data_IF_823327321959
#
_entry.id   IF_823327321959
#
_cell.length_a   1.000
_cell.length_b   1.000
_cell.length_c   1.000
_cell.angle_alpha   90.00
_cell.angle_beta   90.00
_cell.angle_gamma   90.00
#
_symmetry.space_group_name_H-M   'P 1'
#
loop_
_entity.id
_entity.type
_entity.pdbx_description
1 polymer ?
#
# COMPACT_ATOMS: atom_id res chain seq x y z
N UNK A 1 -9.41 22.88 -20.19
CA UNK A 1 -8.64 23.45 -19.14
C UNK A 1 -7.24 22.89 -18.85
N UNK A 2 -6.36 23.64 -18.36
CA UNK A 2 -5.18 23.55 -17.69
C UNK A 2 -4.73 23.26 -16.51
N UNK A 3 -3.69 23.18 -15.97
CA UNK A 3 -3.13 22.70 -14.77
C UNK A 3 -1.97 22.87 -14.63
N UNK A 4 -1.42 23.62 -13.79
CA UNK A 4 0.06 23.85 -12.90
C UNK A 4 0.19 23.57 -12.08
N UNK A 5 1.30 22.80 -11.41
CA UNK A 5 1.69 22.57 -10.12
C UNK A 5 3.17 22.78 -9.98
N UNK A 6 3.23 23.45 -9.09
CA UNK A 6 4.59 23.66 -8.89
C UNK A 6 5.44 23.37 -6.86
N UNK A 7 5.89 21.99 -6.61
CA UNK A 7 6.37 22.14 -5.68
C UNK A 7 8.00 22.49 -5.00
N UNK A 8 8.19 23.23 -3.84
CA UNK A 8 9.34 23.38 -4.08
C UNK A 8 9.57 23.03 -2.18
N UNK A 9 10.40 22.40 -2.00
CA UNK A 9 10.97 21.76 -0.84
C UNK A 9 12.00 22.13 -0.31
N UNK A 10 12.73 22.75 0.75
CA UNK A 10 13.85 22.93 1.22
C UNK A 10 13.85 22.30 3.03
N UNK A 11 14.84 21.74 2.87
CA UNK A 11 15.30 21.03 4.53
C UNK A 11 16.26 20.83 4.98
N UNK A 12 16.58 21.41 6.01
CA UNK A 12 18.18 21.44 6.68
C UNK A 12 18.12 20.42 8.25
N UNK A 13 18.71 19.71 8.25
CA UNK A 13 18.43 19.13 9.46
C UNK A 13 20.16 18.49 10.13
N UNK A 14 19.97 18.76 11.63
CA UNK A 14 21.86 18.41 11.89
C UNK A 14 21.46 17.35 13.17
N UNK A 15 22.25 16.78 13.55
CA UNK A 15 22.19 16.38 14.94
C UNK A 15 23.51 16.81 15.99
N UNK A 16 23.20 17.35 16.95
CA UNK A 16 24.36 17.89 17.73
C UNK A 16 23.29 17.66 19.74
N UNK A 17 24.78 18.20 20.23
CA UNK A 17 24.30 17.77 21.57
C UNK A 17 24.19 18.88 22.84
N UNK A 18 23.16 18.21 23.86
CA UNK A 18 23.32 19.64 24.33
C UNK A 18 22.45 21.18 23.69
N UNK A 19 21.54 21.00 23.42
CA UNK A 19 20.60 21.53 22.69
C UNK A 19 20.52 23.29 23.80
N UNK A 20 20.61 24.19 23.77
CA UNK A 20 19.99 25.39 24.30
C UNK A 20 18.08 25.52 24.53
N UNK A 21 18.02 25.24 25.77
CA UNK A 21 16.38 24.63 25.96
C UNK A 21 15.88 26.15 25.41
N UNK A 22 16.53 27.29 25.33
CA UNK A 22 16.04 28.48 24.86
C UNK A 22 15.56 28.34 23.87
N UNK A 23 16.21 28.14 22.70
CA UNK A 23 16.14 27.64 21.12
C UNK A 23 15.74 26.65 20.76
N UNK A 24 14.70 25.91 21.55
CA UNK A 24 14.82 24.41 20.44
C UNK A 24 14.16 24.68 18.86
N UNK A 25 14.85 23.50 18.43
CA UNK A 25 14.60 23.07 16.95
C UNK A 25 15.57 23.77 16.37
N UNK A 26 16.62 24.40 16.38
CA UNK A 26 17.31 25.06 15.42
C UNK A 26 18.99 24.32 15.95
N UNK A 27 19.80 24.67 14.79
CA UNK A 27 20.98 24.28 14.54
C UNK A 27 21.81 25.25 15.41
N UNK A 28 21.53 26.22 15.44
CA UNK A 28 22.32 27.27 16.36
C UNK A 28 21.57 26.35 17.78
N UNK A 29 21.10 26.12 18.37
CA UNK A 29 21.02 25.77 19.70
C UNK A 29 22.12 24.60 20.21
N UNK A 30 22.54 23.93 19.44
CA UNK A 30 23.47 22.74 19.96
C UNK A 30 25.05 22.97 19.78
N UNK A 31 25.88 22.58 21.17
CA UNK A 31 26.67 22.88 21.40
C UNK A 31 28.08 22.79 20.23
N UNK A 32 28.56 23.32 20.05
CA UNK A 32 29.56 23.50 18.75
C UNK A 32 30.75 22.15 19.18
N UNK A 33 30.66 21.14 18.12
CA UNK A 33 31.89 20.35 18.00
C UNK A 33 32.94 21.09 18.14
N UNK A 34 34.27 20.59 18.78
CA UNK A 34 35.63 20.66 18.40
C UNK A 34 36.70 19.67 18.82
N UNK A 35 37.70 19.40 18.12
CA UNK A 35 38.71 18.09 18.19
C UNK A 35 38.92 17.92 19.89
N UNK A 36 38.63 18.43 20.73
CA UNK A 36 38.85 17.88 22.19
C UNK A 36 37.75 17.64 23.02
N UNK A 37 36.40 17.87 22.24
CA UNK A 37 35.18 17.59 23.38
C UNK A 37 34.50 16.18 22.34
N UNK A 38 35.00 15.92 20.71
CA UNK A 38 34.33 14.88 20.14
C UNK A 38 33.05 14.96 19.23
N UNK A 39 32.03 16.29 19.81
CA UNK A 39 30.81 16.64 20.11
C UNK A 39 30.91 16.79 18.23
N UNK A 40 31.10 16.02 17.25
CA UNK A 40 30.90 16.67 16.02
C UNK A 40 29.38 16.69 15.48
N UNK A 41 29.36 17.44 14.63
CA UNK A 41 27.84 18.21 14.41
C UNK A 41 27.73 17.38 13.09
N UNK A 42 26.86 17.16 12.86
CA UNK A 42 26.33 16.69 11.02
C UNK A 42 25.49 17.34 10.96
N UNK A 43 25.75 18.20 9.93
CA UNK A 43 24.62 19.28 9.63
C UNK A 43 24.21 19.07 7.57
N UNK A 44 22.91 18.95 7.67
CA UNK A 44 22.58 18.36 6.26
C UNK A 44 21.61 19.19 5.64
N UNK A 45 21.36 19.33 4.35
CA UNK A 45 19.85 19.32 3.82
C UNK A 45 20.26 19.84 2.37
N UNK A 46 19.00 20.01 1.84
CA UNK A 46 18.57 19.70 0.87
C UNK A 46 17.25 21.11 0.14
N UNK A 47 17.39 21.26 -1.34
CA UNK A 47 16.58 22.08 -1.97
C UNK A 47 15.79 21.11 -2.99
N UNK A 48 14.53 21.10 -3.03
CA UNK A 48 14.12 20.58 -4.27
C UNK A 48 13.00 21.76 -4.92
N UNK A 49 12.78 21.67 -6.19
CA UNK A 49 12.02 22.14 -7.06
C UNK A 49 11.32 21.30 -8.09
N UNK A 50 10.13 21.16 -8.53
CA UNK A 50 9.70 19.99 -9.44
C UNK A 50 8.54 20.91 -9.83
N UNK A 51 7.92 20.86 -11.28
CA UNK A 51 7.05 21.31 -11.84
C UNK A 51 6.22 20.14 -12.71
N UNK A 52 4.88 20.26 -12.57
CA UNK A 52 4.01 19.35 -13.55
C UNK A 52 2.92 20.46 -14.51
N UNK A 53 2.91 20.38 -15.42
CA UNK A 53 2.10 20.57 -16.52
C UNK A 53 1.32 20.44 -17.13
N UNK A 54 -0.02 20.41 -17.19
CA UNK A 54 -1.25 19.68 -18.09
C UNK A 54 -2.13 20.33 -18.69
N UNK A 55 -1.92 19.87 -19.85
CA UNK A 55 -3.86 19.96 -20.36
C UNK A 55 -4.31 19.02 -20.72
N UNK A 56 -6.04 19.28 -20.24
CA UNK A 56 -7.22 18.17 -20.64
C UNK A 56 -8.31 18.86 -21.44
N UNK A 57 -8.69 17.99 -22.36
CA UNK A 57 -10.31 18.66 -22.28
C UNK A 57 -10.84 16.90 -22.42
N UNK A 58 -12.16 17.00 -21.74
CA UNK A 58 -13.30 15.94 -21.79
C UNK A 58 -14.52 16.52 -22.37
N UNK A 59 -15.38 15.46 -22.78
CA UNK A 59 -16.53 15.46 -23.50
C UNK A 59 -16.92 14.29 -22.77
N UNK A 60 -18.60 14.57 -22.91
CA UNK A 60 -19.41 13.67 -22.50
C UNK A 60 -21.00 14.32 -23.73
N UNK A 61 -21.65 12.86 -23.73
CA UNK A 61 -23.01 13.59 -24.67
C UNK A 61 -23.86 11.89 -24.44
N UNK A 62 -25.25 12.62 -23.90
CA UNK A 62 -26.16 11.66 -23.85
C UNK A 62 -27.54 11.72 -24.57
N UNK A 63 -27.74 10.55 -25.34
CA UNK A 63 -28.57 10.46 -26.26
C UNK A 63 -30.20 9.80 -25.65
N UNK A 64 -31.11 10.35 -26.04
CA UNK A 64 -32.96 10.06 -25.45
C UNK A 64 -32.47 9.65 -23.86
N UNK A 65 -31.40 10.47 -23.35
CA UNK A 65 -31.42 10.06 -21.88
C UNK A 65 -31.21 8.73 -21.17
N UNK A 66 -30.87 7.96 -22.25
CA UNK A 66 -30.37 6.29 -21.83
C UNK A 66 -29.15 5.89 -22.41
N UNK A 67 -28.29 6.80 -23.31
CA UNK A 67 -27.16 5.80 -23.80
C UNK A 67 -25.85 7.32 -23.67
N UNK A 68 -25.01 7.46 -22.36
CA UNK A 68 -24.18 8.69 -22.64
C UNK A 68 -22.45 7.40 -23.07
N UNK A 69 -22.34 8.76 -23.71
CA UNK A 69 -20.95 8.07 -23.94
C UNK A 69 -19.81 9.43 -23.50
N UNK A 70 -18.80 8.98 -22.58
CA UNK A 70 -17.40 9.73 -22.16
C UNK A 70 -16.59 9.94 -22.86
N UNK A 71 -16.06 10.62 -22.89
CA UNK A 71 -14.30 10.91 -23.25
C UNK A 71 -13.53 11.97 -22.34
N UNK A 72 -12.26 11.21 -22.37
CA UNK A 72 -11.06 12.82 -21.89
C UNK A 72 -10.04 11.97 -22.38
N UNK A 73 -8.90 13.45 -23.30
CA UNK A 73 -7.75 13.08 -23.30
C UNK A 73 -6.76 14.39 -22.48
N UNK A 74 -5.48 14.07 -22.43
CA UNK A 74 -5.05 14.76 -21.16
C UNK A 74 -3.31 14.61 -21.45
N UNK A 75 -2.56 15.68 -21.83
CA UNK A 75 -0.96 15.49 -21.95
C UNK A 75 -0.70 16.61 -20.36
N UNK A 76 0.23 15.59 -20.25
CA UNK A 76 1.34 15.58 -19.02
C UNK A 76 2.76 15.63 -19.25
N UNK A 77 2.97 16.73 -18.19
CA UNK A 77 4.70 17.19 -18.60
C UNK A 77 5.12 17.13 -17.16
N UNK A 78 5.94 16.41 -16.57
CA UNK A 78 6.98 16.37 -15.43
C UNK A 78 7.92 17.01 -15.47
N UNK A 79 8.42 18.15 -14.61
CA UNK A 79 9.95 18.08 -14.35
C UNK A 79 10.83 17.30 -13.90
N UNK A 80 9.97 16.48 -13.52
CA UNK A 80 11.15 15.40 -12.48
C UNK A 80 11.67 14.09 -13.47
N UNK A 81 11.05 14.12 -14.89
CA UNK A 81 11.32 13.45 -15.73
C UNK A 81 12.72 13.97 -17.07
N UNK A 82 13.38 13.21 -17.27
CA UNK A 82 14.46 13.78 -18.86
C UNK A 82 13.37 14.55 -19.86
N UNK A 83 14.18 15.28 -20.32
CA UNK A 83 13.36 16.29 -21.78
C UNK A 83 12.60 15.48 -22.58
N UNK A 84 13.23 14.40 -22.78
CA UNK A 84 12.78 13.33 -23.83
C UNK A 84 11.57 12.94 -23.74
N UNK A 85 11.34 12.17 -22.28
CA UNK A 85 10.34 11.63 -21.76
C UNK A 85 9.09 12.22 -20.81
N UNK A 86 9.65 13.72 -20.44
CA UNK A 86 8.62 14.36 -19.35
C UNK A 86 7.12 14.42 -19.88
N UNK A 87 6.99 14.70 -21.02
CA UNK A 87 5.75 14.51 -21.67
C UNK A 87 5.04 13.17 -22.33
N UNK A 88 3.95 12.98 -21.44
CA UNK A 88 3.32 11.88 -22.14
C UNK A 88 1.40 11.83 -21.83
N UNK A 89 0.60 11.57 -22.66
CA UNK A 89 -0.38 11.35 -22.93
C UNK A 89 -1.65 10.11 -22.42
N UNK A 90 -2.63 10.65 -22.29
CA UNK A 90 -3.34 9.92 -21.23
C UNK A 90 -4.86 9.98 -21.85
N UNK A 91 -6.12 9.36 -21.97
CA UNK A 91 -7.14 9.31 -22.54
C UNK A 91 -8.03 7.92 -21.50
N UNK A 92 -9.44 8.14 -21.38
CA UNK A 92 -9.90 7.53 -21.44
C UNK A 92 -11.67 7.79 -22.55
N UNK A 93 -12.07 6.51 -22.30
CA UNK A 93 -13.24 6.62 -23.07
C UNK A 93 -14.45 5.55 -22.26
N UNK A 94 -15.80 5.99 -22.16
CA UNK A 94 -16.38 4.98 -21.27
C UNK A 94 -17.65 5.63 -21.81
N UNK A 95 -19.08 4.59 -21.77
CA UNK A 95 -20.12 4.47 -22.05
C UNK A 95 -20.78 4.04 -20.55
N UNK A 96 -22.33 4.48 -20.85
CA UNK A 96 -23.65 4.33 -20.02
C UNK A 96 -24.77 4.10 -20.28
N UNK A 97 -25.32 2.83 -20.46
CA UNK A 97 -26.51 2.50 -20.57
C UNK A 97 -27.94 2.69 -19.36
N UNK A 98 -28.60 3.44 -19.14
CA UNK A 98 -29.65 3.78 -18.36
C UNK A 98 -30.56 2.32 -19.20
N UNK A 99 -30.55 1.09 -18.85
CA UNK A 99 -31.26 0.30 -18.95
C UNK A 99 -32.52 0.28 -17.69
N UNK A 100 -32.68 1.06 -16.72
CA UNK A 100 -34.08 1.46 -16.69
C UNK A 100 -34.74 2.36 -17.01
N UNK A 101 -34.46 2.40 -18.29
CA UNK A 101 -35.21 3.49 -18.99
C UNK A 101 -35.54 3.31 -20.18
N UNK A 102 -35.33 1.74 -20.31
CA UNK A 102 -36.02 1.20 -21.64
C UNK A 102 -36.51 0.81 -21.12
N UNK A 103 -37.56 -0.05 -22.45
CA UNK A 103 -38.78 0.14 -22.59
C UNK A 103 -39.20 -1.76 -22.07
N UNK A 104 -38.17 -2.46 -21.78
CA UNK A 104 -38.36 -3.76 -21.55
C UNK A 104 -38.23 -3.33 -20.12
N UNK A 105 -37.68 -2.35 -19.33
CA UNK A 105 -37.77 -2.44 -17.60
C UNK A 105 -38.23 -1.60 -17.12
N UNK A 106 -38.69 -0.43 -17.49
CA UNK A 106 -39.38 1.28 -17.39
C UNK A 106 -40.74 1.22 -16.26
N UNK A 107 -41.53 -0.62 -16.83
CA UNK A 107 -42.51 -0.85 -16.46
C UNK A 107 -42.45 -1.52 -15.80
N UNK A 108 -41.21 -1.98 -14.66
CA UNK A 108 -41.08 -3.10 -13.52
C UNK A 108 -40.73 -2.33 -12.34
N UNK A 109 -42.01 -2.14 -11.62
CA UNK A 109 -42.16 -1.23 -10.43
C UNK A 109 -40.96 -1.28 -9.25
N UNK A 110 -40.38 -2.69 -9.33
CA UNK A 110 -39.59 -2.78 -8.40
C UNK A 110 -38.03 -2.39 -9.05
N UNK A 111 -38.11 -1.98 -9.92
CA UNK A 111 -36.54 -1.25 -10.56
C UNK A 111 -36.73 0.14 -10.44
N UNK A 112 -35.91 0.83 -9.91
CA UNK A 112 -36.06 2.22 -9.24
C UNK A 112 -34.73 3.26 -10.34
N UNK A 113 -33.93 2.26 -10.43
CA UNK A 113 -32.53 2.70 -11.62
C UNK A 113 -32.01 1.35 -11.79
N UNK A 114 -30.98 1.26 -13.11
CA UNK A 114 -30.43 0.10 -13.45
C UNK A 114 -29.52 1.07 -14.65
N UNK A 115 -28.53 1.01 -14.36
CA UNK A 115 -26.97 1.09 -15.49
C UNK A 115 -25.92 0.28 -15.39
N UNK A 116 -25.97 -0.07 -16.81
CA UNK A 116 -24.87 -1.15 -17.22
C UNK A 116 -23.89 0.51 -17.41
N UNK A 117 -22.13 0.15 -17.16
CA UNK A 117 -21.12 1.45 -17.37
C UNK A 117 -20.23 0.45 -17.86
N UNK A 118 -19.11 0.92 -18.34
CA UNK A 118 -18.25 0.16 -19.17
C UNK A 118 -16.59 1.53 -19.46
N UNK A 119 -16.10 1.31 -19.16
CA UNK A 119 -14.67 2.09 -19.75
C UNK A 119 -13.29 1.21 -19.47
N UNK A 120 -12.52 2.45 -20.55
CA UNK A 120 -10.85 2.09 -20.69
C UNK A 120 -10.59 3.30 -20.70
N UNK A 121 -9.11 3.38 -20.07
CA UNK A 121 -8.02 4.42 -20.29
C UNK A 121 -7.15 4.49 -19.25
N UNK A 122 -5.87 5.39 -19.64
CA UNK A 122 -4.88 5.40 -19.30
C UNK A 122 -4.73 6.54 -18.54
N UNK A 123 -3.56 6.12 -17.63
CA UNK A 123 -3.51 7.21 -16.36
C UNK A 123 -2.07 6.86 -16.29
N UNK A 124 -0.78 7.94 -15.83
CA UNK A 124 0.34 7.98 -15.13
C UNK A 124 0.79 8.28 -13.66
N UNK A 125 1.92 7.68 -13.54
CA UNK A 125 2.63 8.12 -11.92
C UNK A 125 4.03 8.62 -12.72
N UNK A 126 3.88 9.98 -12.09
CA UNK A 126 5.64 10.57 -12.01
C UNK A 126 5.76 10.97 -11.00
N UNK A 127 4.99 9.95 -9.62
CA UNK A 127 5.93 10.55 -8.25
C UNK A 127 6.64 9.20 -7.54
N UNK A 128 7.16 9.44 -6.58
CA UNK A 128 7.76 8.43 -5.63
C UNK A 128 8.97 7.69 -6.59
N UNK A 129 9.75 8.29 -7.53
CA UNK A 129 10.28 7.54 -8.00
C UNK A 129 11.28 7.46 -7.08
N UNK A 130 12.15 6.05 -6.94
CA UNK A 130 13.38 5.92 -6.47
C UNK A 130 14.60 6.76 -6.62
N UNK A 131 15.21 7.72 -5.81
CA UNK A 131 16.06 8.42 -5.23
C UNK A 131 15.35 9.84 -5.27
N UNK A 132 14.01 9.82 -5.25
CA UNK A 132 13.06 11.27 -5.68
C UNK A 132 12.99 11.84 -6.78
N UNK A 133 13.13 13.46 -6.40
CA UNK A 133 13.00 13.40 -7.89
C UNK A 133 14.49 13.81 -8.95
N UNK A 134 14.35 14.02 -9.90
CA UNK A 134 15.41 14.02 -11.07
C UNK A 134 15.98 12.49 -11.20
N UNK A 135 15.43 11.22 -11.19
CA UNK A 135 15.64 10.01 -11.20
C UNK A 135 16.73 9.34 -12.28
N UNK A 136 16.64 10.55 -13.02
CA UNK A 136 17.55 10.92 -14.49
C UNK A 136 18.98 11.15 -14.21
N UNK A 137 19.61 12.04 -12.57
CA UNK A 137 20.52 12.00 -12.98
C UNK A 137 21.84 11.74 -12.20
N UNK A 138 22.86 11.76 -12.55
CA UNK A 138 24.16 10.94 -11.89
C UNK A 138 24.43 12.19 -10.89
N UNK A 139 24.24 11.18 -9.67
CA UNK A 139 25.08 12.15 -8.15
C UNK A 139 25.95 11.56 -7.51
N UNK A 140 26.76 12.57 -6.89
CA UNK A 140 28.24 12.16 -6.26
C UNK A 140 27.85 12.49 -5.08
N UNK A 141 28.93 11.55 -4.02
CA UNK A 141 28.93 11.79 -2.72
C UNK A 141 30.01 12.51 -2.54
N UNK A 142 30.73 12.78 -1.05
CA UNK A 142 31.88 13.19 -0.76
C UNK A 142 32.11 12.28 -0.18
N UNK A 143 33.89 11.93 0.01
CA UNK A 143 34.15 10.31 0.80
C UNK A 143 35.82 11.26 1.29
N UNK A 144 36.44 9.89 1.88
CA UNK A 144 38.10 9.96 2.43
C UNK A 144 38.25 8.75 2.08
N UNK A 145 39.67 9.18 1.06
CA UNK A 145 40.96 8.12 0.31
C UNK A 145 41.73 8.24 1.05
N UNK A 146 42.53 7.75 1.79
CA UNK A 146 44.02 7.30 2.38
C UNK A 146 44.00 8.87 2.93
N UNK A 147 43.09 9.59 3.59
CA UNK A 147 42.76 10.71 4.67
C UNK A 147 42.79 12.07 3.84
N UNK A 148 42.84 12.10 2.29
CA UNK A 148 42.26 13.41 1.54
C UNK A 148 41.05 13.08 1.27
N UNK A 149 40.34 13.79 0.80
CA UNK A 149 38.63 14.31 0.63
C UNK A 149 38.93 13.56 -0.91
N UNK A 150 37.62 13.06 -1.16
CA UNK A 150 37.19 12.44 -2.86
C UNK A 150 35.41 12.93 -2.92
N UNK A 151 35.06 12.89 -4.00
CA UNK A 151 34.39 12.83 -4.39
C UNK A 151 33.58 10.74 -5.30
N UNK A 152 32.80 10.52 -4.95
CA UNK A 152 32.44 9.69 -5.85
C UNK A 152 31.07 9.08 -6.14
N UNK A 153 30.70 8.45 -7.44
CA UNK A 153 29.71 8.50 -7.65
C UNK A 153 28.73 7.78 -6.47
N UNK A 154 27.35 8.13 -6.31
CA UNK A 154 26.27 7.29 -5.66
C UNK A 154 25.16 6.21 -6.59
N UNK A 155 24.98 7.10 -7.80
CA UNK A 155 23.82 6.84 -8.45
C UNK A 155 24.50 7.25 -10.43
N UNK A 156 24.42 6.05 -11.12
CA UNK A 156 24.39 6.50 -12.39
C UNK A 156 23.68 7.32 -13.37
N UNK A 157 22.16 7.80 -12.06
CA UNK A 157 20.83 8.23 -13.31
C UNK A 157 20.25 7.35 -14.30
N UNK A 158 19.28 7.22 -14.47
CA UNK A 158 18.74 6.96 -15.56
C UNK A 158 17.89 7.60 -16.43
N UNK A 159 18.37 7.64 -17.86
CA UNK A 159 18.51 8.89 -18.33
C UNK A 159 17.48 8.29 -19.04
N UNK A 160 16.87 7.46 -19.62
CA UNK A 160 15.42 6.98 -20.08
C UNK A 160 14.59 6.60 -19.07
N UNK A 161 14.45 7.39 -18.08
CA UNK A 161 13.35 7.40 -16.64
C UNK A 161 11.97 8.41 -17.45
N UNK A 162 10.72 7.66 -17.38
CA UNK A 162 9.68 7.76 -17.44
C UNK A 162 8.55 7.60 -16.34
N UNK A 163 7.00 8.01 -17.08
CA UNK A 163 6.47 7.96 -16.56
C UNK A 163 5.90 6.42 -16.31
N UNK A 164 5.12 5.68 -15.08
CA UNK A 164 4.75 4.84 -15.25
C UNK A 164 3.45 4.54 -15.37
N UNK A 165 2.82 3.82 -16.07
CA UNK A 165 1.39 3.83 -17.19
C UNK A 165 0.47 2.56 -16.27
N UNK A 166 -0.67 3.20 -16.26
CA UNK A 166 -1.60 2.30 -15.48
C UNK A 166 -3.08 2.32 -17.37
N UNK A 167 -3.03 1.04 -17.09
CA UNK A 167 -4.32 0.97 -18.21
C UNK A 167 -5.44 -0.03 -17.06
N UNK A 168 -6.56 0.78 -17.17
CA UNK A 168 -7.76 0.28 -16.48
C UNK A 168 -9.03 0.25 -17.50
N UNK A 169 -9.35 -1.08 -17.39
CA UNK A 169 -10.58 -1.33 -17.88
C UNK A 169 -11.57 -1.57 -16.81
N UNK A 170 -13.20 -1.30 -16.82
CA UNK A 170 -13.93 -1.59 -16.19
C UNK A 170 -15.39 -1.82 -16.59
N UNK A 171 -16.00 -2.77 -16.06
CA UNK A 171 -17.15 -2.89 -16.27
C UNK A 171 -18.46 -2.66 -15.29
N UNK A 172 -19.03 -2.47 -14.54
CA UNK A 172 -19.44 -1.82 -13.53
C UNK A 172 -21.85 -2.26 -13.57
N UNK A 173 -22.45 -2.63 -12.70
CA UNK A 173 -23.78 -2.44 -13.05
C UNK A 173 -24.06 -1.68 -11.46
N UNK A 174 -24.25 -0.66 -11.75
CA UNK A 174 -25.20 0.07 -11.14
C UNK A 174 -26.83 0.31 -10.72
N UNK A 175 -27.48 -0.20 -8.82
CA UNK A 175 -28.38 -0.41 -9.07
C UNK A 175 -29.41 -0.08 -7.70
N UNK A 176 -31.11 0.31 -8.06
CA UNK A 176 -31.64 1.12 -7.24
C UNK A 176 -33.27 0.15 -7.28
N UNK A 177 -33.59 -0.15 -6.23
CA UNK A 177 -34.53 -1.39 -6.25
C UNK A 177 -35.40 -1.46 -5.18
N UNK A 178 -36.57 -1.82 -5.13
CA UNK A 178 -37.66 -1.60 -3.98
C UNK A 178 -37.65 -0.27 -3.39
N UNK A 179 -38.62 0.87 -4.49
CA UNK A 179 -38.56 1.88 -4.00
C UNK A 179 -37.62 2.50 -2.95
N UNK A 180 -36.44 2.50 -3.91
CA UNK A 180 -34.82 2.88 -3.12
C UNK A 180 -34.43 2.44 -1.89
N UNK A 181 -35.03 1.20 -1.44
CA UNK A 181 -34.49 0.44 -0.61
C UNK A 181 -33.41 -0.40 -0.43
N UNK A 182 -33.16 -0.91 -1.87
CA UNK A 182 -32.08 -1.43 -1.68
C UNK A 182 -30.68 -0.89 -3.05
N UNK A 183 -30.12 -0.42 -2.74
CA UNK A 183 -28.77 0.15 -3.55
C UNK A 183 -27.62 -0.25 -3.54
N UNK A 184 -26.98 -0.14 -4.37
CA UNK A 184 -25.98 -0.50 -4.65
C UNK A 184 -24.80 -0.57 -6.34
N UNK A 185 -23.64 -1.44 -6.21
CA UNK A 185 -23.28 -1.55 -7.50
C UNK A 185 -22.28 -2.55 -7.49
N UNK A 186 -21.79 -3.23 -8.62
CA UNK A 186 -21.03 -4.16 -8.70
C UNK A 186 -20.18 -3.72 -9.74
N UNK A 187 -18.53 -3.95 -9.66
CA UNK A 187 -17.59 -3.54 -10.67
C UNK A 187 -16.77 -4.46 -10.67
N UNK A 188 -16.52 -4.84 -11.81
CA UNK A 188 -15.29 -5.73 -12.39
C UNK A 188 -13.96 -4.80 -12.86
N UNK A 189 -13.24 -5.00 -12.44
CA UNK A 189 -12.04 -4.08 -13.07
C UNK A 189 -10.47 -5.15 -13.84
N UNK A 190 -9.82 -4.48 -14.59
CA UNK A 190 -8.83 -5.12 -14.84
C UNK A 190 -7.37 -3.94 -15.13
N UNK A 191 -6.51 -3.31 -13.96
CA UNK A 191 -5.60 -3.23 -14.44
C UNK A 191 -4.07 -3.46 -14.31
N UNK A 192 -3.94 -3.16 -16.08
CA UNK A 192 -2.52 -3.25 -15.64
C UNK A 192 -1.02 -1.99 -15.65
N UNK A 193 -0.75 -2.25 -14.66
CA UNK A 193 0.82 -1.18 -14.64
C UNK A 193 1.58 -1.46 -15.38
N UNK A 194 2.77 -0.58 -15.89
CA UNK A 194 2.88 -0.71 -16.75
C UNK A 194 4.51 0.12 -16.72
N UNK A 195 6.20 -0.22 -17.27
CA UNK A 195 7.26 0.43 -16.90
C UNK A 195 7.09 1.10 -15.29
N UNK A 196 7.02 0.15 -14.80
CA UNK A 196 7.18 0.15 -13.22
C UNK A 196 8.41 -0.09 -12.67
N UNK A 197 9.49 0.89 -11.88
CA UNK A 197 10.65 0.50 -11.18
C UNK A 197 10.94 -0.47 -10.69
N UNK A 198 11.51 -0.97 -11.49
CA UNK A 198 12.39 -2.47 -10.99
C UNK A 198 14.13 -2.08 -10.87
N UNK A 199 14.67 -2.85 -10.10
CA UNK A 199 16.35 -2.57 -9.82
C UNK A 199 16.77 -3.92 -10.94
N UNK A 200 17.24 -3.11 -11.69
CA UNK A 200 18.57 -3.63 -13.02
C UNK A 200 19.58 -3.86 -12.01
N UNK A 201 20.44 -4.88 -11.29
CA UNK A 201 21.55 -5.27 -10.75
C UNK A 201 22.81 -4.34 -11.69
N UNK A 202 23.86 -3.77 -11.44
CA UNK A 202 24.76 -3.02 -12.13
C UNK A 202 25.85 -4.13 -12.53
N UNK A 203 26.55 -4.02 -13.50
CA UNK A 203 28.00 -5.05 -13.24
C UNK A 203 28.80 -4.45 -12.26
N UNK A 204 29.56 -5.30 -12.00
CA UNK A 204 30.92 -4.86 -11.18
C UNK A 204 31.75 -4.29 -11.86
N UNK A 205 31.97 -4.12 -12.76
CA UNK A 205 33.01 -3.17 -13.91
C UNK A 205 32.36 -1.88 -14.02
N UNK A 206 31.24 -1.42 -13.49
CA UNK A 206 30.22 -0.48 -14.11
C UNK A 206 31.01 0.96 -13.16
N UNK A 207 31.48 0.58 -11.95
CA UNK A 207 32.46 1.40 -11.07
C UNK A 207 31.64 2.28 -9.63
N UNK A 208 30.69 1.09 -10.17
CA UNK A 208 30.13 1.18 -8.55
C UNK A 208 29.89 0.03 -7.69
N UNK A 209 29.75 -0.14 -6.86
CA UNK A 209 30.26 -1.17 -5.75
C UNK A 209 29.25 -2.53 -6.45
N UNK A 210 30.08 -3.64 -5.93
CA UNK A 210 29.39 -5.04 -5.76
C UNK A 210 28.16 -4.86 -5.17
N UNK A 211 27.10 -5.21 -6.36
CA UNK A 211 25.61 -5.61 -5.45
C UNK A 211 24.94 -4.35 -5.57
N UNK A 212 25.39 -2.88 -6.36
CA UNK A 212 24.50 -1.79 -6.66
C UNK A 212 23.80 -1.94 -7.90
N UNK A 213 22.39 -0.95 -7.84
CA UNK A 213 21.87 -1.31 -8.86
C UNK A 213 21.14 -0.30 -9.11
N UNK A 214 20.22 0.17 -10.94
CA UNK A 214 19.56 0.79 -11.14
C UNK A 214 18.15 0.57 -11.24
N UNK A 215 17.66 1.32 -11.33
CA UNK A 215 16.15 1.74 -10.82
C UNK A 215 15.78 1.91 -12.74
N UNK A 216 14.97 1.01 -13.13
CA UNK A 216 14.67 1.23 -14.35
C UNK A 216 13.36 1.15 -14.32
N UNK A 217 12.51 1.69 -15.27
CA UNK A 217 10.93 1.99 -15.85
C UNK A 217 10.35 0.75 -16.56
N UNK A 218 10.72 -0.93 -16.58
CA UNK A 218 10.62 -1.70 -17.06
C UNK A 218 9.52 -3.14 -16.59
N UNK A 219 9.41 -2.83 -15.35
CA UNK A 219 8.07 -3.84 -14.48
C UNK A 219 7.00 -3.72 -15.01
N UNK A 220 6.40 -4.88 -15.42
CA UNK A 220 4.86 -4.89 -15.69
C UNK A 220 4.01 -5.83 -14.91
N UNK A 221 3.32 -5.25 -13.50
CA UNK A 221 1.78 -5.72 -12.84
C UNK A 221 0.38 -5.90 -13.40
N UNK A 222 -0.11 -6.61 -13.29
CA UNK A 222 -1.24 -6.40 -13.06
C UNK A 222 -2.19 -7.25 -11.78
N UNK A 223 -3.13 -5.96 -11.43
CA UNK A 223 -4.68 -6.20 -10.92
C UNK A 223 -5.49 -6.37 -11.39
N UNK A 224 -6.30 -7.47 -10.74
CA UNK A 224 -7.63 -7.73 -11.28
C UNK A 224 -9.04 -8.35 -10.25
N UNK A 225 -9.98 -7.82 -10.30
CA UNK A 225 -10.68 -7.47 -9.19
C UNK A 225 -12.49 -7.18 -9.38
N UNK A 226 -12.99 -7.47 -8.12
CA UNK A 226 -14.49 -7.27 -8.09
C UNK A 226 -14.81 -6.04 -6.93
N UNK A 227 -15.49 -5.20 -6.74
CA UNK A 227 -15.64 -4.33 -5.77
C UNK A 227 -17.41 -4.45 -6.15
N UNK A 228 -17.78 -4.89 -4.84
CA UNK A 228 -19.46 -4.55 -4.55
C UNK A 228 -19.79 -3.79 -3.51
N UNK A 229 -20.76 -2.65 -3.80
CA UNK A 229 -21.69 -1.98 -2.65
C UNK A 229 -22.65 -2.57 -2.33
N UNK A 230 -23.05 -2.67 -1.50
CA UNK A 230 -24.56 -3.44 -1.13
C UNK A 230 -25.05 -2.56 -0.09
N UNK A 231 -26.16 -1.86 -0.29
CA UNK A 231 -27.12 -0.94 1.16
C UNK A 231 -28.64 -1.53 1.16
N UNK A 232 -29.20 -1.86 1.99
CA UNK A 232 -30.57 -2.10 2.34
C UNK A 232 -31.14 -1.60 3.25
N UNK A 233 -32.39 -0.20 3.53
CA UNK A 233 -33.16 -0.04 4.73
C UNK A 233 -33.85 -0.70 4.93
N UNK A 234 -33.54 -1.90 5.56
CA UNK A 234 -34.44 -3.01 5.99
C UNK A 234 -35.45 -2.72 6.69
N UNK A 235 -35.68 -1.22 7.90
CA UNK A 235 -36.70 -0.91 8.32
C UNK A 235 -37.25 0.83 7.96
N UNK A 236 -38.19 0.88 7.64
CA UNK A 236 -38.63 2.37 7.20
C UNK A 236 -40.26 2.59 8.14
N UNK A 237 -40.34 3.19 8.89
CA UNK A 237 -41.20 3.16 9.76
C UNK A 237 -41.42 4.49 10.74
N UNK A 238 -42.12 5.72 10.31
CA UNK A 238 -42.33 6.65 10.78
C UNK A 238 -41.24 7.50 11.34
N UNK A 239 -40.68 7.45 12.39
CA UNK A 239 -39.29 7.80 12.74
C UNK A 239 -38.24 7.03 13.40
N UNK A 240 -38.11 5.78 12.55
CA UNK A 240 -37.67 4.42 12.70
C UNK A 240 -37.21 4.13 11.29
N UNK A 241 -35.52 4.35 11.02
CA UNK A 241 -34.98 4.19 9.62
C UNK A 241 -34.02 3.05 10.33
N UNK A 242 -33.41 1.58 10.02
CA UNK A 242 -32.70 0.91 9.96
C UNK A 242 -32.22 0.70 8.20
N UNK A 243 -31.06 1.12 8.83
CA UNK A 243 -29.93 0.81 6.97
C UNK A 243 -29.05 -0.58 7.45
N UNK A 244 -28.79 -1.43 6.90
CA UNK A 244 -27.69 -2.48 6.66
C UNK A 244 -27.02 -2.16 5.72
N UNK A 245 -25.70 -1.83 5.09
CA UNK A 245 -24.60 -1.36 4.22
C UNK A 245 -23.34 -2.39 4.41
N UNK A 246 -22.51 -2.62 3.24
CA UNK A 246 -21.48 -3.84 3.46
C UNK A 246 -21.57 -2.86 1.89
N UNK A 247 -19.76 -3.15 1.86
CA UNK A 247 -18.74 -3.10 1.01
C UNK A 247 -17.69 -4.37 0.79
N UNK A 248 -17.43 -4.98 -0.34
CA UNK A 248 -16.49 -6.12 -0.30
C UNK A 248 -15.63 -6.08 -1.32
N UNK A 249 -14.16 -6.39 -1.76
CA UNK A 249 -13.48 -6.04 -2.37
C UNK A 249 -12.68 -7.18 -2.91
N UNK A 250 -12.39 -7.90 -3.89
CA UNK A 250 -11.68 -9.12 -4.24
C UNK A 250 -10.42 -8.11 -4.99
N UNK A 251 -8.93 -8.53 -5.13
CA UNK A 251 -7.52 -8.26 -5.99
C UNK A 251 -6.76 -9.38 -6.02
N UNK A 252 -7.07 -9.95 -6.97
CA UNK A 252 -5.71 -10.96 -7.50
C UNK A 252 -4.98 -9.71 -8.25
N UNK A 253 -3.68 -9.98 -7.80
CA UNK A 253 -2.05 -9.01 -8.05
C UNK A 253 -1.50 -10.30 -8.42
N UNK A 254 -0.42 -9.80 -9.62
CA UNK A 254 0.45 -10.67 -10.36
C UNK A 254 1.32 -9.89 -11.19
N UNK A 255 2.75 -9.97 -10.39
CA UNK A 255 3.61 -9.73 -11.48
C UNK A 255 3.85 -9.93 -12.50
N UNK A 256 3.87 -9.83 -13.77
CA UNK A 256 3.55 -10.49 -15.25
C UNK A 256 5.17 -9.95 -16.09
N UNK A 257 5.92 -9.19 -15.42
CA UNK A 257 7.49 -9.00 -16.36
C UNK A 257 8.39 -8.20 -15.34
N UNK A 258 9.27 -9.08 -15.43
CA UNK A 258 10.76 -7.87 -15.14
C UNK A 258 11.60 -7.56 -15.84
N UNK A 259 11.33 -7.47 -17.22
CA UNK A 259 11.90 -7.09 -18.50
C UNK A 259 12.99 -8.12 -18.32
N UNK A 260 13.01 -9.15 -18.31
CA UNK A 260 14.27 -10.05 -18.62
C UNK A 260 15.33 -10.00 -17.23
N UNK A 261 15.07 -8.99 -16.17
CA UNK A 261 16.17 -8.65 -15.26
C UNK A 261 15.75 -10.37 -14.12
N UNK A 262 16.38 -10.64 -13.28
CA UNK A 262 16.09 -11.99 -12.72
C UNK A 262 15.54 -11.32 -11.31
N UNK A 263 14.50 -12.62 -10.70
CA UNK A 263 13.94 -12.34 -9.54
C UNK A 263 15.17 -11.18 -8.40
N UNK A 264 14.20 -10.90 -7.73
CA UNK A 264 15.00 -9.96 -6.56
C UNK A 264 14.48 -10.24 -5.16
N UNK A 265 14.81 -10.09 -4.14
CA UNK A 265 13.97 -9.72 -2.61
C UNK A 265 14.25 -8.54 -2.38
N UNK A 266 13.22 -8.20 -1.61
CA UNK A 266 12.32 -7.03 -1.28
C UNK A 266 11.88 -7.34 0.23
N UNK A 267 12.14 -7.35 1.34
CA UNK A 267 12.51 -7.68 3.11
C UNK A 267 12.17 -9.17 2.62
N UNK A 268 11.17 -9.78 3.20
CA UNK A 268 10.77 -11.12 3.14
C UNK A 268 9.96 -11.81 1.70
N UNK A 269 9.82 -10.77 1.14
CA UNK A 269 9.58 -11.34 -0.16
C UNK A 269 10.08 -11.59 -1.14
N UNK A 270 10.24 -12.69 -2.63
CA UNK A 270 10.80 -12.34 -3.69
C UNK A 270 9.73 -12.09 -5.07
N UNK A 271 10.46 -10.68 -5.20
CA UNK A 271 9.65 -10.02 -6.41
C UNK A 271 9.82 -11.15 -7.50
N UNK A 272 8.98 -12.22 -7.93
CA UNK A 272 9.18 -12.72 -9.02
C UNK A 272 8.17 -12.85 -10.30
N UNK A 273 8.04 -13.05 -11.59
CA UNK A 273 7.18 -13.44 -12.54
C UNK A 273 5.88 -14.57 -12.35
N UNK A 274 4.80 -13.99 -12.37
CA UNK A 274 3.40 -15.06 -12.17
C UNK A 274 3.23 -15.82 -10.36
N UNK A 275 3.92 -14.70 -9.68
CA UNK A 275 3.69 -14.77 -8.50
C UNK A 275 3.27 -13.29 -8.12
N UNK A 276 2.09 -13.59 -6.92
CA UNK A 276 1.64 -11.67 -6.54
C UNK A 276 2.76 -11.04 -5.52
N UNK A 277 2.16 -9.49 -5.87
CA UNK A 277 3.57 -9.06 -5.26
C UNK A 277 3.11 -9.31 -3.59
N UNK A 278 4.14 -8.99 -2.49
CA UNK A 278 3.69 -9.62 -1.37
C UNK A 278 4.56 -11.12 -1.23
N UNK A 279 4.26 -11.82 -1.80
CA UNK A 279 4.78 -13.26 -1.89
C UNK A 279 5.82 -13.53 -1.41
N UNK A 280 5.75 -14.37 0.14
CA UNK A 280 6.56 -14.92 1.15
C UNK A 280 7.86 -15.52 0.67
N UNK A 281 9.55 -15.66 0.69
CA UNK A 281 10.36 -16.40 0.70
C UNK A 281 11.04 -16.53 1.51
N UNK A 282 10.53 -17.78 1.81
CA UNK A 282 11.80 -18.38 3.07
C UNK A 282 11.53 -19.45 3.03
N UNK A 283 12.60 -20.23 4.14
CA UNK A 283 12.42 -21.66 4.28
C UNK A 283 11.51 -21.76 4.82
N UNK A 284 10.78 -23.13 4.91
CA UNK A 284 10.15 -24.10 5.40
C UNK A 284 10.14 -24.68 6.84
N UNK A 285 9.29 -24.30 7.69
CA UNK A 285 9.53 -24.37 8.88
C UNK A 285 8.39 -25.77 9.08
N UNK A 286 10.02 -26.63 9.68
CA UNK A 286 9.14 -28.63 9.50
C UNK A 286 8.90 -28.75 11.38
N UNK A 287 9.18 -27.85 12.08
CA UNK A 287 8.31 -28.41 13.74
C UNK A 287 9.72 -28.42 14.16
N UNK A 288 9.75 -28.84 15.47
CA UNK A 288 10.81 -29.36 16.91
C UNK A 288 10.66 -30.92 16.76
N UNK A 289 11.98 -31.44 16.81
CA UNK A 289 12.51 -32.50 16.76
C UNK A 289 12.51 -32.83 18.09
N UNK A 290 11.33 -34.04 18.47
CA UNK A 290 10.80 -34.23 19.52
C UNK A 290 11.85 -35.13 20.50
N UNK A 291 12.86 -35.53 19.70
CA UNK A 291 14.18 -36.56 20.31
C UNK A 291 15.08 -35.29 20.94
N UNK A 292 15.21 -34.44 20.34
CA UNK A 292 16.57 -33.73 20.43
C UNK A 292 16.59 -32.21 20.74
N UNK A 293 15.04 -31.81 20.18
CA UNK A 293 14.68 -30.38 20.65
C UNK A 293 14.91 -29.08 19.50
N UNK A 294 15.81 -29.85 18.62
CA UNK A 294 16.23 -29.03 17.36
C UNK A 294 15.23 -28.46 16.47
N UNK A 295 15.71 -27.21 15.88
CA UNK A 295 14.64 -26.79 14.78
C UNK A 295 14.57 -27.41 13.55
N UNK A 296 14.04 -28.15 13.10
CA UNK A 296 13.57 -28.42 12.04
C UNK A 296 13.00 -27.64 10.81
N UNK A 297 13.97 -28.02 9.36
CA UNK A 297 13.07 -27.30 8.42
C UNK A 297 13.12 -28.20 6.73
N UNK A 298 12.52 -27.69 6.11
CA UNK A 298 12.60 -28.92 4.74
C UNK A 298 13.85 -27.95 3.80
N UNK A 299 14.34 -28.87 3.27
CA UNK A 299 15.40 -28.29 2.41
C UNK A 299 14.52 -28.18 0.86
N UNK A 300 15.01 -27.84 -0.01
CA UNK A 300 14.65 -27.78 -1.67
C UNK A 300 14.56 -28.54 -2.15
N UNK A 301 14.61 -30.12 -1.78
CA UNK A 301 14.46 -31.07 -2.44
C UNK A 301 13.21 -31.87 -1.52
N UNK A 302 12.53 -31.21 -0.56
CA UNK A 302 11.36 -31.84 0.64
C UNK A 302 11.81 -32.50 1.61
N UNK A 303 13.22 -32.53 1.80
CA UNK A 303 13.52 -33.46 2.98
C UNK A 303 14.08 -32.70 3.89
N UNK A 304 14.03 -33.07 5.37
CA UNK A 304 13.86 -32.38 6.79
C UNK A 304 15.31 -32.17 6.63
N UNK A 305 15.93 -31.30 7.44
CA UNK A 305 16.86 -30.61 7.19
C UNK A 305 16.76 -29.62 8.39
N UNK A 306 17.98 -30.08 9.45
CA UNK A 306 18.81 -29.31 10.61
C UNK A 306 19.63 -28.14 10.44
N UNK A 307 20.02 -27.93 9.07
CA UNK A 307 20.85 -26.91 8.58
C UNK A 307 20.58 -26.06 7.24
N UNK A 308 19.38 -25.70 7.24
CA UNK A 308 18.65 -24.82 6.01
C UNK A 308 19.77 -23.69 5.67
N UNK A 309 20.04 -23.75 4.26
CA UNK A 309 20.21 -22.76 3.70
C UNK A 309 19.64 -21.94 2.54
N UNK A 310 20.54 -20.59 1.64
CA UNK A 310 19.68 -19.91 1.22
C UNK A 310 18.89 -20.41 -0.12
N UNK A 311 19.74 -21.54 -0.82
CA UNK A 311 18.79 -22.70 -1.68
C UNK A 311 17.77 -22.98 -0.93
N UNK A 312 17.57 -23.11 0.44
CA UNK A 312 15.74 -23.76 0.78
C UNK A 312 15.05 -23.26 0.61
N UNK A 313 15.11 -22.15 0.37
CA UNK A 313 13.94 -21.24 0.41
C UNK A 313 12.76 -21.47 -0.67
N UNK A 314 11.51 -20.86 -0.48
CA UNK A 314 10.55 -21.64 -1.30
C UNK A 314 9.67 -20.26 -0.93
N UNK A 315 8.72 -19.85 -2.35
CA UNK A 315 8.04 -18.44 -2.52
C UNK A 315 6.60 -19.21 -2.60
N UNK A 316 5.31 -19.89 -1.30
CA UNK A 316 4.68 -20.28 -1.15
C UNK A 316 3.68 -20.36 0.05
N UNK A 317 4.24 -19.32 1.01
CA UNK A 317 3.97 -18.64 2.47
C UNK A 317 2.56 -17.70 1.97
N UNK A 318 1.55 -17.18 1.42
CA UNK A 318 0.81 -16.46 1.01
C UNK A 318 1.56 -15.11 0.90
N UNK A 319 0.62 -13.85 0.89
CA UNK A 319 1.29 -12.76 0.63
C UNK A 319 0.89 -11.46 1.77
N UNK A 320 1.56 -11.04 2.48
CA UNK A 320 0.79 -9.83 2.37
C UNK A 320 0.09 -8.54 2.60
N UNK A 321 -0.24 -8.45 0.98
CA UNK A 321 -1.60 -8.22 0.15
C UNK A 321 -2.55 -8.74 0.54
N UNK A 322 -3.73 -8.19 1.37
CA UNK A 322 -5.13 -9.06 1.78
C UNK A 322 -5.90 -9.06 0.08
N UNK A 323 -5.85 -10.07 -0.27
CA UNK A 323 -7.09 -10.57 -1.69
C UNK A 323 -8.27 -9.56 -1.64
N UNK A 324 -8.61 -10.18 0.24
CA UNK A 324 -9.85 -9.84 0.22
C UNK A 324 -10.39 -9.05 1.33
N UNK A 325 -10.69 -7.95 1.01
CA UNK A 325 -11.27 -6.63 2.34
C UNK A 325 -12.47 -6.19 2.21
N UNK A 326 -13.42 -5.46 2.96
CA UNK A 326 -14.44 -4.79 2.92
C UNK A 326 -14.72 -4.47 4.55
N UNK A 327 -16.06 -3.92 4.42
CA UNK A 327 -16.59 -3.40 5.19
C UNK A 327 -18.27 -3.48 6.06
N UNK A 328 -18.88 -3.27 6.72
CA UNK A 328 -19.93 -3.41 6.87
C UNK A 328 -20.49 -3.08 7.81
N UNK A 329 -21.57 -2.38 8.43
CA UNK A 329 -22.51 -1.91 9.60
C UNK A 329 -23.72 -1.90 9.63
N UNK A 330 -24.05 -0.83 10.06
CA UNK A 330 -25.69 -0.24 10.09
C UNK A 330 -25.36 1.40 10.21
N UNK A 331 -26.39 1.49 10.12
CA UNK A 331 -27.12 2.81 10.30
C UNK A 331 -28.47 3.14 10.66
N UNK A 332 -28.86 3.63 12.00
CA UNK A 332 -30.16 3.44 12.99
C UNK A 332 -30.44 4.60 13.22
N UNK A 333 -31.35 5.41 12.41
CA UNK A 333 -32.02 6.53 13.15
C UNK A 333 -33.37 5.99 14.19
N UNK A 334 -33.64 6.93 14.94
CA UNK A 334 -34.70 6.81 16.51
C UNK A 334 -35.34 7.98 16.92
N UNK A 335 -35.97 8.57 16.48
CA UNK A 335 -36.66 9.69 17.28
C UNK A 335 -35.84 10.76 17.45
N UNK A 336 -34.74 11.64 16.97
CA UNK A 336 -33.87 12.33 17.11
C UNK A 336 -32.63 11.84 17.24
N UNK A 337 -32.77 9.97 17.78
CA UNK A 337 -31.05 9.51 17.31
C UNK A 337 -30.64 9.01 16.57
N UNK A 338 -29.53 8.73 16.33
CA UNK A 338 -28.57 8.59 15.35
C UNK A 338 -27.71 7.61 15.53
N UNK A 339 -27.22 6.33 15.51
CA UNK A 339 -26.48 5.54 15.31
C UNK A 339 -25.69 5.04 14.69
N UNK A 340 -24.20 4.63 14.16
CA UNK A 340 -23.61 4.46 13.51
C UNK A 340 -22.68 3.42 13.44
N UNK A 341 -22.17 2.67 13.31
CA UNK A 341 -21.68 1.25 13.79
C UNK A 341 -20.82 0.74 12.18
N UNK A 342 -19.69 0.50 12.35
CA UNK A 342 -18.71 0.12 11.09
C UNK A 342 -17.51 -0.56 11.38
N UNK A 343 -18.00 -1.79 11.04
CA UNK A 343 -16.94 -2.88 10.84
C UNK A 343 -16.13 -2.63 9.39
N UNK A 344 -14.38 -2.98 9.69
CA UNK A 344 -14.11 -3.29 8.51
C UNK A 344 -13.03 -4.82 9.08
N UNK A 345 -13.06 -5.26 7.87
CA UNK A 345 -12.78 -7.04 7.76
C UNK A 345 -11.67 -6.78 6.82
N UNK A 346 -10.55 -7.76 6.45
CA UNK A 346 -9.76 -8.72 5.90
C UNK A 346 -9.30 -9.81 5.86
N UNK A 347 -9.10 -10.53 4.62
CA UNK A 347 -9.10 -12.39 4.60
C UNK A 347 -7.78 -12.45 3.69
N UNK A 348 -7.24 -14.18 4.09
CA UNK A 348 -6.03 -14.13 3.20
C UNK A 348 -4.80 -13.92 3.02
N UNK A 349 -4.15 -12.00 3.77
CA UNK A 349 -3.09 -12.01 3.74
C UNK A 349 -2.49 -12.55 4.99
N UNK A 350 -1.07 -12.80 4.58
CA UNK A 350 0.11 -13.40 6.07
C UNK A 350 0.99 -12.35 6.23
N UNK A 351 1.83 -12.39 7.52
CA UNK A 351 2.26 -11.41 8.09
C UNK A 351 3.37 -12.15 9.05
N UNK A 352 4.79 -11.31 8.16
CA UNK A 352 6.06 -11.47 9.38
C UNK A 352 5.85 -11.17 10.48
N UNK A 353 5.52 -11.98 11.43
CA UNK A 353 5.86 -11.67 13.04
C UNK A 353 7.22 -11.35 13.49
N UNK A 354 8.11 -10.67 13.25
CA UNK A 354 9.47 -10.13 13.49
C UNK A 354 9.92 -10.23 14.87
N UNK A 355 9.04 -9.83 15.60
CA UNK A 355 9.19 -9.87 17.08
C UNK A 355 9.19 -11.80 17.82
N UNK A 356 8.35 -12.13 17.09
CA UNK A 356 8.83 -13.85 17.19
C UNK A 356 9.64 -14.37 17.38
N UNK A 357 10.59 -14.08 16.39
CA UNK A 357 11.96 -14.49 15.88
C UNK A 357 12.82 -14.15 17.06
N UNK A 358 13.15 -12.81 17.39
CA UNK A 358 13.89 -12.51 18.44
C UNK A 358 13.58 -12.92 20.32
N UNK A 359 12.45 -13.22 19.95
CA UNK A 359 11.41 -13.79 21.61
C UNK A 359 11.86 -15.11 21.86
N UNK A 360 12.01 -15.82 20.88
CA UNK A 360 12.33 -17.13 21.05
C UNK A 360 13.32 -17.13 20.51
N UNK A 361 13.99 -16.93 19.83
CA UNK A 361 15.47 -17.27 19.05
C UNK A 361 16.79 -16.96 20.42
N UNK A 362 17.56 -17.32 21.03
CA UNK A 362 18.82 -17.77 21.74
C UNK A 362 19.45 -16.38 21.24
N UNK A 363 19.65 -16.38 19.81
CA UNK A 363 20.67 -15.74 19.30
C UNK A 363 20.06 -13.94 19.30
N UNK A 364 18.98 -13.45 20.05
CA UNK A 364 18.44 -12.52 20.62
C UNK A 364 17.95 -11.84 21.81
N UNK A 365 16.60 -11.55 22.03
CA UNK A 365 16.19 -11.09 23.54
C UNK A 365 16.85 -12.28 24.31
N UNK A 366 17.01 -13.20 24.44
CA UNK A 366 17.54 -14.23 25.17
C UNK A 366 18.89 -14.18 25.61
N UNK A 367 19.70 -13.84 25.19
CA UNK A 367 21.25 -13.63 24.63
C UNK A 367 21.06 -11.95 25.77
N UNK A 368 20.24 -11.30 25.96
CA UNK A 368 20.53 -9.95 26.27
C UNK A 368 19.79 -9.93 27.51
N UNK A 369 18.81 -11.10 27.84
CA UNK A 369 18.51 -10.94 29.56
C UNK A 369 17.38 -10.39 29.41
N UNK A 370 16.48 -10.51 28.35
CA UNK A 370 15.26 -9.40 28.45
C UNK A 370 14.09 -10.44 28.80
N UNK A 371 13.13 -9.63 29.70
CA UNK A 371 12.10 -10.93 29.65
C UNK A 371 10.89 -11.15 28.42
N UNK A 372 10.90 -12.58 28.90
CA UNK A 372 10.19 -13.30 27.60
C UNK A 372 8.53 -13.43 27.68
N UNK A 373 7.39 -13.89 26.87
CA UNK A 373 6.92 -14.12 27.17
C UNK A 373 6.01 -15.20 28.08
N UNK A 374 5.32 -15.44 29.00
CA UNK A 374 4.98 -16.61 29.97
C UNK A 374 4.44 -17.37 29.10
N UNK A 375 3.90 -17.42 28.05
CA UNK A 375 3.03 -17.96 26.75
C UNK A 375 4.00 -19.13 26.05
N UNK A 376 5.35 -18.70 26.28
CA UNK A 376 6.46 -19.39 25.29
C UNK A 376 6.94 -20.93 26.09
N UNK A 377 6.92 -21.91 25.26
CA UNK A 377 6.60 -23.60 25.93
C UNK A 377 8.14 -24.02 24.83
N UNK A 378 8.53 -23.68 25.78
CA UNK A 378 10.32 -24.15 24.73
C UNK A 378 10.25 -25.67 25.41
N UNK A 379 10.82 -26.59 24.33
CA UNK A 379 11.19 -27.78 24.64
C UNK A 379 12.51 -28.45 25.17
N UNK A 380 12.16 -29.13 26.62
CA UNK A 380 12.83 -29.17 27.61
C UNK A 380 13.31 -30.84 27.32
N UNK A 381 12.39 -31.52 27.34
CA UNK A 381 13.50 -33.43 27.15
C UNK A 381 12.42 -34.42 26.27
N UNK A 382 13.39 -35.20 25.78
CA UNK A 382 13.09 -36.10 24.75
C UNK A 382 11.31 -36.46 25.03
N UNK A 383 10.65 -36.35 23.99
CA UNK A 383 9.10 -36.85 23.61
C UNK A 383 8.01 -35.76 23.44
N UNK A 384 9.06 -34.02 24.01
CA UNK A 384 8.59 -32.92 24.39
C UNK A 384 7.63 -32.04 22.94
N UNK A 385 6.29 -32.38 22.69
CA UNK A 385 5.60 -32.04 21.28
C UNK A 385 5.47 -30.17 21.51
N UNK A 386 6.35 -29.66 20.88
CA UNK A 386 5.95 -28.07 21.36
C UNK A 386 6.54 -27.52 19.93
N UNK A 387 6.10 -26.40 19.67
CA UNK A 387 6.31 -25.72 18.68
C UNK A 387 7.89 -24.01 19.04
N UNK A 388 7.96 -24.48 20.07
CA UNK A 388 9.50 -23.57 20.36
C UNK A 388 10.22 -24.46 20.67
N UNK A 389 11.63 -24.32 20.02
CA UNK A 389 12.45 -25.18 20.34
C UNK A 389 13.50 -25.10 21.22
N UNK A 390 14.54 -25.75 21.58
CA UNK A 390 15.24 -25.85 22.78
C UNK A 390 16.18 -24.91 22.33
N UNK A 391 16.32 -23.25 23.60
CA UNK A 391 16.60 -22.49 23.72
C UNK A 391 18.20 -22.57 23.50
N UNK A 392 19.10 -23.95 23.34
CA UNK A 392 19.82 -24.58 23.36
C UNK A 392 20.75 -24.16 21.52
N UNK A 393 19.73 -24.20 20.93
CA UNK A 393 19.83 -23.80 19.22
C UNK A 393 18.81 -22.86 18.74
N UNK A 394 19.53 -21.83 17.94
CA UNK A 394 19.11 -21.10 17.08
C UNK A 394 18.67 -21.39 16.39
N UNK A 395 17.27 -20.65 16.18
CA UNK A 395 16.41 -20.69 14.98
C UNK A 395 17.17 -19.48 13.59
N UNK A 396 16.68 -20.29 12.21
CA UNK A 396 16.81 -19.69 11.17
C UNK A 396 15.79 -19.02 10.95
N UNK A 397 15.47 -17.54 10.28
CA UNK A 397 14.04 -16.99 9.98
C UNK A 397 13.90 -17.78 8.41
N UNK A 398 12.54 -18.05 8.77
CA UNK A 398 11.84 -19.30 8.08
C UNK A 398 10.36 -19.11 8.09
N UNK A 399 9.58 -20.12 7.54
CA UNK A 399 8.03 -20.01 7.50
C UNK A 399 7.16 -19.62 9.18
N UNK A 400 8.08 -20.65 10.33
CA UNK A 400 7.33 -20.31 11.72
C UNK A 400 6.91 -18.86 11.82
N UNK A 401 7.32 -17.97 11.54
CA UNK A 401 7.01 -16.71 11.79
C UNK A 401 6.17 -15.86 11.09
N UNK A 402 5.61 -16.46 9.84
CA UNK A 402 4.54 -15.77 8.72
C UNK A 402 2.92 -16.52 9.51
N UNK A 403 2.50 -15.52 9.82
CA UNK A 403 1.12 -15.95 10.55
C UNK A 403 -0.23 -15.19 9.81
N UNK A 404 -1.20 -15.73 10.04
CA UNK A 404 -2.78 -15.67 9.06
C UNK A 404 -3.06 -14.36 9.81
N UNK A 405 -3.20 -12.91 8.94
CA UNK A 405 -3.43 -11.57 8.68
C UNK A 405 -4.90 -11.25 8.78
N UNK A 406 -5.89 -12.58 8.88
CA UNK A 406 -6.94 -12.40 8.77
C UNK A 406 -7.84 -11.39 10.12
N UNK A 407 -8.39 -10.61 9.96
CA UNK A 407 -9.49 -9.77 10.92
C UNK A 407 -10.79 -9.32 10.64
N UNK A 408 -11.90 -9.35 11.99
CA UNK A 408 -12.69 -8.24 11.30
C UNK A 408 -12.38 -7.34 13.10
N UNK A 409 -12.59 -5.89 12.34
CA UNK A 409 -12.14 -5.20 13.50
C UNK A 409 -13.39 -4.19 13.58
N UNK A 410 -14.17 -3.45 14.77
CA UNK A 410 -15.11 -2.78 15.14
C UNK A 410 -14.28 -1.51 14.54
N UNK A 411 -14.49 -0.12 13.84
CA UNK A 411 -14.04 0.71 13.26
C UNK A 411 -14.52 2.01 14.15
N UNK A 412 -15.52 2.25 14.19
CA UNK A 412 -15.73 3.31 15.04
C UNK A 412 -17.55 2.75 15.54
N UNK A 413 -17.95 3.30 16.30
CA UNK A 413 -19.48 3.30 17.34
C UNK A 413 -19.48 4.95 17.00
N UNK A 414 -20.62 5.43 16.44
CA UNK A 414 -21.52 7.05 17.11
C UNK A 414 -22.51 7.04 17.27
N UNK A 415 -22.61 7.46 18.38
CA UNK A 415 -24.27 7.52 18.71
C UNK A 415 -24.02 9.45 18.95
N UNK A 416 -25.57 9.77 17.75
CA UNK A 416 -25.39 11.37 18.21
C UNK A 416 -26.88 11.39 19.07
N UNK A 417 -27.39 12.80 19.14
CA UNK A 417 -28.81 12.80 19.28
C UNK A 417 -29.11 14.27 18.75
N UNK A 418 -29.90 14.23 18.26
CA UNK A 418 -30.91 15.74 17.52
C UNK A 418 -31.34 16.30 18.54
N UNK A 419 -31.29 17.17 18.78
CA UNK A 419 -32.02 18.24 20.21
C UNK A 419 -32.84 19.07 19.05
N UNK A 420 -34.64 18.98 19.49
CA UNK A 420 -35.58 19.13 19.11
C UNK A 420 -35.77 20.58 18.80
N UNK A 421 -35.69 21.07 17.98
CA UNK A 421 -36.25 22.97 17.80
C UNK A 421 -36.60 23.16 18.73
N UNK A 422 -38.05 22.76 19.39
CA UNK A 422 -38.92 23.66 20.52
C UNK A 422 -38.12 23.41 21.95
N UNK A 423 -36.68 22.65 22.39
CA UNK A 423 -35.88 22.72 23.01
C UNK A 423 -35.15 23.66 22.90
N UNK A 424 -34.75 24.28 21.64
CA UNK A 424 -33.64 25.28 21.77
C UNK A 424 -34.27 26.62 21.69
N UNK A 425 -35.14 26.95 21.62
CA UNK A 425 -36.13 28.35 21.46
C UNK A 425 -36.04 29.35 20.39
N UNK A 426 -35.74 30.47 20.63
CA UNK A 426 -35.38 31.76 19.61
C UNK A 426 -34.15 31.13 19.80
N UNK A 427 -33.18 30.79 20.38
CA UNK A 427 -31.97 30.82 20.03
C UNK A 427 -31.37 30.47 18.68
N UNK A 428 -30.60 31.22 17.74
CA UNK A 428 -30.25 31.49 16.77
C UNK A 428 -29.06 30.44 16.75
N UNK A 429 -28.83 29.39 16.87
CA UNK A 429 -28.18 28.61 16.93
C UNK A 429 -27.75 28.22 15.50
N UNK A 430 -27.06 28.70 14.50
CA UNK A 430 -26.60 28.40 13.32
C UNK A 430 -25.63 26.92 13.38
N UNK A 431 -26.06 25.86 12.61
CA UNK A 431 -24.93 25.48 12.71
C UNK A 431 -23.63 25.33 12.13
N UNK A 432 -22.42 25.14 12.60
CA UNK A 432 -21.03 26.03 12.53
C UNK A 432 -20.57 25.22 11.21
N UNK A 433 -20.91 25.95 10.07
CA UNK A 433 -20.50 25.13 8.68
C UNK A 433 -19.21 24.80 8.82
N UNK A 434 -19.28 23.47 8.39
CA UNK A 434 -17.95 22.69 8.54
C UNK A 434 -16.84 23.31 7.35
N UNK A 435 -16.35 24.49 8.27
CA UNK A 435 -14.78 24.86 7.81
C UNK A 435 -13.86 23.52 7.76
N UNK A 436 -13.58 22.93 6.65
CA UNK A 436 -13.04 21.67 6.44
C UNK A 436 -11.64 22.37 6.70
N UNK A 437 -10.89 21.92 7.73
CA UNK A 437 -9.55 21.93 7.81
C UNK A 437 -8.65 21.55 6.58
#
# INVERSE_FOLDING_TARGET
MGEYIAEKAKSLSGTGYNPDPRSPNTIGSVTPGVRGNGLFQSVSGGISENVLVSGLVFGRYTFDDKYTLTGSFRSDGSSKLPIDTRWQQFFSVGAIWDLGKEDFIKNISQVNMLRLKGSYGSSGNANNFPGGDYPYQALYATGTYDGSNTLFPTTPGNPLAKWEFTYTANVGLDFELLNRRVWGDVNWYNKTTKDLFIQRKLSATAGFGIGDFISQNAGELVNKGWEVTLNGEVLRKNNLSVVLFGNFAYNKNRVTSLAGEPAYEQGTELINVGFPLGTHYEVEWAGVDASTGRPLYVDANGDLTLTPTDNDRVQKFGTWEAPWKGGFGTRVKYKGFDLDVLFSWQDGATKVDNMEYFMENPVGFLSGGYNQSSDLKFWQQPGDIVSTPSPLYSTAFSSKIIHDASFVRLRDVTLSYRLPKNVLGNAVLTPAANTKA
#
